data_IF_732052080834
#
_entry.id   IF_732052080834
#
_cell.length_a   1.000
_cell.length_b   1.000
_cell.length_c   1.000
_cell.angle_alpha   90.00
_cell.angle_beta   90.00
_cell.angle_gamma   90.00
#
_symmetry.space_group_name_H-M   'P 1'
#
loop_
_entity.id
_entity.type
_entity.pdbx_description
1 polymer ?
#
# COMPACT_ATOMS: atom_id res chain seq x y z
N UNK A 1 21.60 26.65 16.22
CA UNK A 1 20.48 27.33 15.90
C UNK A 1 18.75 26.27 15.79
N UNK A 2 18.59 26.71 16.46
CA UNK A 2 17.20 26.06 16.43
C UNK A 2 15.93 26.47 15.63
N UNK A 3 15.91 26.07 14.43
CA UNK A 3 14.74 26.44 13.42
C UNK A 3 13.57 26.35 14.47
N UNK A 4 13.12 27.26 14.80
CA UNK A 4 11.52 27.16 15.19
C UNK A 4 10.59 26.80 13.96
N UNK A 5 9.93 25.73 13.56
CA UNK A 5 9.03 25.92 12.50
C UNK A 5 7.85 26.19 13.32
N UNK A 6 7.13 27.86 13.15
CA UNK A 6 5.89 28.24 13.27
C UNK A 6 4.61 26.92 12.85
N UNK A 7 4.47 26.50 13.47
CA UNK A 7 3.24 25.29 13.64
C UNK A 7 2.31 26.32 13.01
N UNK A 8 1.54 25.55 11.51
CA UNK A 8 0.55 26.43 11.27
C UNK A 8 -0.51 25.14 11.80
N UNK A 9 -1.56 26.16 12.03
CA UNK A 9 -2.92 25.25 12.39
C UNK A 9 -3.58 24.77 11.30
N UNK A 10 -3.88 23.33 11.08
CA UNK A 10 -4.68 22.44 9.90
C UNK A 10 -5.67 22.81 9.57
N UNK A 11 -5.74 23.63 8.57
CA UNK A 11 -6.97 24.28 7.30
C UNK A 11 -7.94 22.88 7.42
N UNK A 12 -8.40 22.26 8.30
CA UNK A 12 -8.97 20.98 7.79
C UNK A 12 -10.32 21.08 6.84
N UNK A 13 -10.66 22.23 6.24
CA UNK A 13 -11.47 22.62 5.43
C UNK A 13 -10.60 22.41 3.56
N UNK A 14 -9.26 23.32 4.13
CA UNK A 14 -8.62 23.64 2.77
C UNK A 14 -7.90 22.09 2.33
N UNK A 15 -7.75 20.90 3.63
CA UNK A 15 -7.43 19.91 3.20
C UNK A 15 -8.64 18.82 2.58
N UNK A 16 -9.59 18.86 2.89
CA UNK A 16 -10.75 17.84 2.33
C UNK A 16 -10.66 18.46 0.73
N UNK A 17 -10.78 19.50 0.90
CA UNK A 17 -11.24 20.49 -0.86
C UNK A 17 -9.75 20.06 -1.67
N UNK A 18 -8.66 19.60 -1.32
CA UNK A 18 -7.43 19.45 -1.87
C UNK A 18 -7.68 17.92 -2.31
N UNK A 19 -8.55 17.12 -1.97
CA UNK A 19 -9.08 15.85 -2.44
C UNK A 19 -9.88 15.48 -3.48
N UNK A 20 -9.71 14.95 -4.42
CA UNK A 20 -10.37 15.10 -5.73
C UNK A 20 -11.80 13.93 -5.48
N UNK A 21 -11.81 12.80 -4.44
CA UNK A 21 -12.66 11.99 -4.40
C UNK A 21 -13.31 12.65 -2.79
N UNK A 22 -14.37 11.79 -2.57
CA UNK A 22 -15.52 12.45 -1.43
C UNK A 22 -14.77 12.02 -0.23
N UNK A 23 -14.56 13.46 0.13
CA UNK A 23 -13.65 12.85 1.75
C UNK A 23 -14.23 13.81 2.68
N UNK A 24 -14.11 13.49 3.97
CA UNK A 24 -14.88 13.91 5.34
C UNK A 24 -13.36 14.01 6.59
N UNK A 25 -13.34 14.80 7.56
CA UNK A 25 -13.01 14.54 8.49
C UNK A 25 -13.74 14.27 9.45
N UNK A 26 -13.53 12.96 10.19
CA UNK A 26 -14.12 12.77 11.31
C UNK A 26 -13.49 12.98 12.72
N UNK A 27 -14.31 13.46 13.68
CA UNK A 27 -13.42 13.89 15.21
C UNK A 27 -14.05 12.61 16.17
N UNK A 28 -13.03 11.90 16.87
CA UNK A 28 -13.65 10.52 17.66
C UNK A 28 -13.08 11.53 19.20
N UNK A 29 -14.47 11.69 20.05
CA UNK A 29 -14.45 11.71 21.50
C UNK A 29 -14.49 10.93 22.24
N UNK A 30 -13.31 10.21 23.06
CA UNK A 30 -13.73 9.04 24.33
C UNK A 30 -14.72 9.79 25.27
N UNK A 31 -15.71 9.32 25.79
CA UNK A 31 -16.64 9.86 26.94
C UNK A 31 -15.70 9.25 28.48
N UNK A 32 -15.76 10.06 29.50
CA UNK A 32 -15.05 9.38 30.52
C UNK A 32 -16.18 8.18 31.06
N UNK A 33 -15.30 7.10 31.66
CA UNK A 33 -16.08 5.88 31.99
C UNK A 33 -17.04 5.60 31.42
N UNK A 34 -17.05 5.42 29.90
CA UNK A 34 -17.39 4.03 28.87
C UNK A 34 -17.20 3.96 27.57
N UNK A 35 -17.64 2.54 27.33
CA UNK A 35 -16.87 2.47 25.54
C UNK A 35 -18.05 3.59 25.02
N UNK A 36 -18.63 4.30 25.43
CA UNK A 36 -19.33 5.44 24.41
C UNK A 36 -18.40 5.92 23.35
N UNK A 37 -18.50 5.97 22.46
CA UNK A 37 -17.63 6.88 21.46
C UNK A 37 -18.90 8.07 20.95
N UNK A 38 -18.65 9.27 20.76
CA UNK A 38 -18.86 10.39 19.68
C UNK A 38 -18.04 10.79 18.53
N UNK A 39 -18.47 10.16 17.58
CA UNK A 39 -17.85 9.82 15.99
C UNK A 39 -19.12 11.30 15.21
N UNK A 40 -18.09 12.21 15.02
CA UNK A 40 -18.78 13.57 14.27
C UNK A 40 -17.73 13.67 12.91
N UNK A 41 -18.42 13.91 11.80
CA UNK A 41 -18.21 14.67 10.53
C UNK A 41 -18.26 16.03 11.45
N UNK A 42 -16.55 16.39 11.13
CA UNK A 42 -16.71 18.21 11.25
C UNK A 42 -16.33 18.40 10.12
N UNK A 43 -15.97 18.37 8.84
CA UNK A 43 -16.17 18.73 7.79
C UNK A 43 -15.89 17.80 6.60
N UNK A 44 -15.95 18.41 5.38
CA UNK A 44 -16.04 17.69 4.08
C UNK A 44 -15.72 18.19 2.85
N UNK A 45 -15.91 17.44 1.56
CA UNK A 45 -15.50 18.34 0.19
C UNK A 45 -16.80 18.04 -0.03
N UNK A 46 -17.31 18.97 -1.42
CA UNK A 46 -18.19 18.99 -1.91
C UNK A 46 -18.36 17.48 -2.45
N UNK A 47 -17.57 16.52 -3.08
CA UNK A 47 -18.09 15.21 -3.69
C UNK A 47 -18.59 14.67 -2.41
N UNK A 48 -18.22 14.59 -1.25
CA UNK A 48 -18.38 14.23 -0.28
C UNK A 48 -20.23 14.39 0.20
N UNK A 49 -20.47 15.81 0.34
CA UNK A 49 -21.59 16.17 0.47
C UNK A 49 -22.63 15.36 -0.84
N UNK A 50 -22.16 15.66 -2.06
CA UNK A 50 -22.99 14.88 -3.17
C UNK A 50 -23.81 13.28 -2.46
N UNK A 51 -22.63 12.72 -2.12
CA UNK A 51 -22.09 11.17 -1.93
C UNK A 51 -23.87 11.50 -0.85
N UNK A 52 -23.95 12.27 0.53
CA UNK A 52 -24.45 12.27 1.42
C UNK A 52 -25.80 12.59 0.71
N UNK A 53 -25.90 13.57 -0.30
CA UNK A 53 -27.62 13.36 -0.93
C UNK A 53 -28.06 12.42 -1.39
N UNK A 54 -27.33 11.24 -1.99
CA UNK A 54 -27.40 10.34 -2.60
C UNK A 54 -27.90 9.02 -1.71
N UNK A 55 -28.16 8.96 -0.34
CA UNK A 55 -28.20 7.91 1.00
C UNK A 55 -29.94 7.72 1.15
N UNK A 56 -30.14 6.67 0.91
CA UNK A 56 -32.31 6.09 1.17
C UNK A 56 -32.71 6.60 2.24
N UNK A 57 -32.24 6.47 3.56
CA UNK A 57 -33.20 6.72 4.69
C UNK A 57 -32.60 7.94 5.11
N UNK A 58 -31.77 9.02 5.04
CA UNK A 58 -31.60 10.51 5.72
C UNK A 58 -31.67 11.41 4.73
N UNK A 59 -32.72 11.63 3.96
CA UNK A 59 -33.68 12.90 3.15
C UNK A 59 -32.44 13.87 2.88
N UNK A 60 -32.14 14.54 1.89
CA UNK A 60 -32.23 15.59 1.03
C UNK A 60 -31.69 17.24 2.19
N UNK A 61 -31.05 16.81 2.97
CA UNK A 61 -30.38 18.33 4.33
C UNK A 61 -29.26 18.14 3.66
N UNK A 62 -29.06 19.69 3.90
CA UNK A 62 -27.69 20.59 3.39
C UNK A 62 -26.45 19.26 4.43
N UNK A 63 -25.40 19.27 4.63
CA UNK A 63 -24.79 18.99 5.59
C UNK A 63 -24.31 19.91 6.62
N UNK A 64 -24.30 19.06 7.95
CA UNK A 64 -24.04 20.01 8.97
C UNK A 64 -23.24 19.96 9.68
N UNK A 65 -22.07 20.41 9.59
CA UNK A 65 -20.57 20.30 10.35
C UNK A 65 -20.91 20.22 11.77
N UNK A 66 -19.75 19.08 12.50
CA UNK A 66 -19.65 18.42 13.72
C UNK A 66 -21.02 17.63 14.04
N UNK A 67 -21.72 16.96 12.93
CA UNK A 67 -22.82 16.07 13.46
C UNK A 67 -22.28 14.62 13.57
N UNK A 68 -22.20 13.91 14.15
CA UNK A 68 -23.09 12.25 14.27
C UNK A 68 -22.79 11.65 13.14
N UNK A 69 -21.41 10.98 12.63
CA UNK A 69 -22.11 10.64 11.46
C UNK A 69 -23.28 9.80 10.84
N UNK A 70 -23.95 8.75 12.16
CA UNK A 70 -24.98 8.24 12.46
C UNK A 70 -26.64 8.77 11.97
N UNK A 71 -26.44 9.72 11.43
CA UNK A 71 -27.29 10.92 11.03
C UNK A 71 -27.12 10.80 9.67
N UNK A 72 -26.30 10.30 8.84
CA UNK A 72 -25.79 10.03 7.71
C UNK A 72 -25.95 8.51 6.55
N UNK A 73 -25.34 8.03 7.67
CA UNK A 73 -25.07 7.00 7.54
C UNK A 73 -25.61 5.51 8.61
N UNK A 74 -25.95 3.92 8.42
CA UNK A 74 -26.38 3.22 8.82
C UNK A 74 -25.20 3.30 10.42
N UNK A 75 -25.39 3.32 10.99
CA UNK A 75 -24.28 3.38 12.49
C UNK A 75 -23.82 1.62 12.46
N UNK A 76 -22.31 1.64 12.75
CA UNK A 76 -21.82 0.04 12.33
C UNK A 76 -20.67 0.05 12.95
N UNK A 77 -20.61 -1.21 13.66
CA UNK A 77 -19.63 -1.43 14.75
C UNK A 77 -18.29 -1.48 14.29
N UNK A 78 -17.91 -1.73 12.90
CA UNK A 78 -17.32 -2.09 11.85
C UNK A 78 -16.53 -0.71 10.94
N UNK A 79 -16.93 0.43 11.47
CA UNK A 79 -17.36 1.73 10.52
C UNK A 79 -16.66 2.45 11.87
N UNK A 80 -17.18 2.09 13.30
CA UNK A 80 -16.63 2.88 14.57
C UNK A 80 -15.58 2.67 14.59
N UNK A 81 -15.04 1.19 14.89
CA UNK A 81 -13.69 0.44 14.97
C UNK A 81 -12.50 0.49 13.95
N UNK A 82 -12.94 0.99 12.95
CA UNK A 82 -11.99 1.34 12.08
C UNK A 82 -11.88 3.15 12.05
N UNK A 83 -12.43 4.17 12.84
CA UNK A 83 -12.35 5.39 12.67
C UNK A 83 -11.62 5.31 14.02
N UNK A 84 -11.97 4.28 15.02
CA UNK A 84 -11.36 4.54 16.23
C UNK A 84 -9.31 4.32 16.10
N UNK A 85 -9.52 3.13 15.38
CA UNK A 85 -8.05 2.96 15.10
C UNK A 85 -7.37 4.26 14.04
N UNK A 86 -7.69 4.53 13.31
CA UNK A 86 -7.26 5.66 12.35
C UNK A 86 -7.15 7.09 13.44
N UNK A 87 -8.27 7.23 14.23
CA UNK A 87 -8.28 8.79 14.98
C UNK A 87 -7.32 8.66 15.92
N UNK A 88 -7.29 7.19 16.96
CA UNK A 88 -6.81 7.31 18.23
C UNK A 88 -5.58 6.92 17.94
N UNK A 89 -5.59 5.63 17.52
CA UNK A 89 -4.40 4.42 17.57
C UNK A 89 -3.40 5.06 16.24
N UNK A 90 -3.40 5.77 15.26
CA UNK A 90 -3.16 6.89 14.45
C UNK A 90 -2.75 5.51 13.44
N UNK A 91 -3.33 4.78 13.52
CA UNK A 91 -3.31 3.46 12.64
C UNK A 91 -4.12 3.76 10.89
N UNK A 92 -3.45 3.88 9.46
CA UNK A 92 -4.59 3.94 8.65
C UNK A 92 -5.67 2.62 8.54
N UNK A 93 -6.69 2.47 8.02
CA UNK A 93 -7.65 1.80 7.87
C UNK A 93 -8.17 1.63 6.52
N UNK A 94 -8.35 0.88 6.59
CA UNK A 94 -9.22 0.38 4.84
C UNK A 94 -10.48 -0.47 4.92
N UNK A 95 -11.40 -0.18 4.10
CA UNK A 95 -12.65 -1.16 3.96
C UNK A 95 -13.63 -0.96 2.66
N UNK A 96 -13.51 -2.10 1.81
CA UNK A 96 -14.36 -2.41 0.63
C UNK A 96 -16.08 -2.61 1.74
N UNK A 97 -17.14 -2.59 0.98
CA UNK A 97 -18.21 -2.65 1.54
C UNK A 97 -19.52 -2.03 0.11
N UNK A 98 -20.25 -3.23 -0.01
CA UNK A 98 -21.66 -3.14 -0.68
C UNK A 98 -22.01 -2.37 -0.05
N UNK A 99 -22.78 -1.04 -0.72
CA UNK A 99 -23.96 0.20 0.26
C UNK A 99 -25.19 -0.90 -0.21
N UNK A 100 -25.47 -0.89 0.95
CA UNK A 100 -27.36 -1.54 1.39
C UNK A 100 -27.97 -0.87 0.41
N UNK A 101 -28.88 -1.41 -0.91
CA UNK A 101 -29.86 -1.62 -1.45
C UNK A 101 -29.57 -0.46 -2.83
N UNK A 102 -27.84 -0.90 -3.64
CA UNK A 102 -27.64 -0.91 -5.12
C UNK A 102 -26.46 -1.93 -4.99
N UNK A 103 -26.84 -1.50 -6.02
CA UNK A 103 -25.20 -2.53 -7.18
C UNK A 103 -24.26 -1.76 -6.96
N UNK A 104 -23.61 -1.01 -6.05
CA UNK A 104 -22.41 -0.09 -5.75
C UNK A 104 -21.76 -0.70 -4.97
N UNK A 105 -20.46 -0.33 -4.81
CA UNK A 105 -19.59 -0.94 -4.08
C UNK A 105 -18.74 0.80 -3.55
N UNK A 106 -18.29 0.86 -2.78
CA UNK A 106 -18.03 1.44 -1.56
C UNK A 106 -16.56 1.52 -1.15
N UNK A 107 -15.59 2.02 -1.51
CA UNK A 107 -13.79 1.84 -1.27
C UNK A 107 -13.49 2.86 -0.27
N UNK A 108 -13.97 2.58 1.42
CA UNK A 108 -13.56 3.48 2.37
C UNK A 108 -12.04 3.32 2.93
N UNK A 109 -11.35 4.05 2.96
CA UNK A 109 -10.08 4.29 3.66
C UNK A 109 -9.97 6.02 4.19
N UNK A 110 -9.34 5.69 5.77
CA UNK A 110 -9.51 6.17 6.97
C UNK A 110 -7.84 6.64 6.88
N UNK A 111 -7.36 7.96 6.94
CA UNK A 111 -6.41 8.50 6.76
C UNK A 111 -5.90 9.06 8.31
N UNK A 112 -4.83 8.96 8.81
CA UNK A 112 -5.15 8.96 9.94
C UNK A 112 -4.42 10.71 10.50
N UNK A 113 -5.09 11.54 10.91
CA UNK A 113 -4.66 13.23 11.03
C UNK A 113 -3.94 13.26 12.95
N UNK A 114 -2.47 14.51 12.60
CA UNK A 114 -1.61 14.52 13.69
C UNK A 114 -3.19 15.89 14.26
N UNK A 115 -2.96 15.61 15.59
CA UNK A 115 -3.77 17.06 16.23
C UNK A 115 -3.44 17.80 16.58
N UNK A 116 -3.87 19.14 16.16
CA UNK A 116 -3.50 20.64 16.93
C UNK A 116 -3.76 20.62 18.04
N UNK A 117 -3.03 21.22 19.19
CA UNK A 117 -2.83 21.62 20.16
C UNK A 117 -3.63 22.04 21.25
N UNK A 118 -4.98 21.81 21.11
CA UNK A 118 -6.62 22.40 21.67
C UNK A 118 -7.41 21.59 22.43
N UNK A 119 -6.95 20.30 21.98
CA UNK A 119 -8.10 18.86 22.69
C UNK A 119 -7.44 17.86 22.94
N UNK A 120 -6.97 17.54 24.61
CA UNK A 120 -6.36 16.77 24.45
C UNK A 120 -7.53 15.34 24.70
N UNK A 121 -9.03 15.64 24.52
CA UNK A 121 -9.91 14.54 24.41
C UNK A 121 -10.05 13.83 23.01
N UNK A 122 -9.97 15.01 22.00
CA UNK A 122 -10.37 14.82 20.48
C UNK A 122 -9.32 14.32 19.79
N UNK A 123 -9.69 13.32 18.89
CA UNK A 123 -8.85 12.62 17.76
C UNK A 123 -9.58 13.05 15.91
N UNK A 124 -8.64 13.07 15.36
CA UNK A 124 -9.23 13.28 14.44
C UNK A 124 -8.57 12.73 12.91
N UNK A 125 -9.20 11.86 11.98
CA UNK A 125 -8.96 10.80 11.08
C UNK A 125 -9.61 11.46 10.03
N UNK A 126 -9.44 11.84 8.70
CA UNK A 126 -9.97 12.01 7.21
C UNK A 126 -10.42 10.47 6.93
N UNK A 127 -11.96 10.38 6.16
CA UNK A 127 -12.13 9.56 5.90
C UNK A 127 -12.24 9.83 4.00
N UNK A 128 -11.65 8.83 3.73
CA UNK A 128 -12.26 9.00 1.76
C UNK A 128 -12.99 7.97 1.41
N UNK A 129 -13.91 8.08 0.33
CA UNK A 129 -14.90 6.94 -0.07
C UNK A 129 -14.84 7.34 -1.76
N UNK A 130 -14.58 5.99 -2.12
CA UNK A 130 -14.31 5.76 -4.02
C UNK A 130 -15.41 5.12 -3.80
N UNK A 131 -16.31 5.37 -5.12
CA UNK A 131 -17.99 4.52 -5.11
C UNK A 131 -17.30 3.97 -7.24
N UNK A 132 -17.55 2.70 -7.01
CA UNK A 132 -17.74 2.03 -8.38
C UNK A 132 -18.66 1.11 -8.47
N UNK A 133 -19.22 1.57 -10.05
CA UNK A 133 -20.61 1.17 -10.43
C UNK A 133 -19.88 -0.13 -10.77
N UNK A 134 -19.07 -0.85 -11.08
CA UNK A 134 -18.78 -2.26 -11.48
C UNK A 134 -18.68 -3.59 -10.28
N UNK A 135 -19.04 -4.12 -10.13
CA UNK A 135 -19.18 -5.26 -8.90
C UNK A 135 -18.45 -6.13 -10.66
N UNK A 136 -16.81 -6.43 -10.50
CA UNK A 136 -16.09 -7.51 -11.01
C UNK A 136 -16.21 -8.11 -9.93
N UNK A 137 -16.88 -9.54 -9.75
CA UNK A 137 -16.19 -11.01 -8.83
C UNK A 137 -15.05 -10.86 -8.61
N UNK A 138 -14.13 -10.34 -8.79
CA UNK A 138 -12.48 -10.36 -8.84
C UNK A 138 -12.19 -8.92 -7.62
N UNK A 139 -13.28 -8.18 -7.51
CA UNK A 139 -13.36 -6.81 -6.51
C UNK A 139 -13.83 -7.81 -5.06
N UNK A 140 -14.51 -8.63 -5.08
CA UNK A 140 -15.29 -9.39 -4.11
C UNK A 140 -14.57 -10.47 -3.83
N UNK A 141 -13.54 -10.72 -3.65
CA UNK A 141 -12.69 -11.55 -2.89
C UNK A 141 -11.63 -11.32 -2.20
N UNK A 142 -12.14 -11.64 -0.96
CA UNK A 142 -11.22 -11.76 0.45
C UNK A 142 -10.11 -11.27 0.58
N UNK A 143 -8.96 -10.36 -0.27
CA UNK A 143 -8.47 -10.24 -0.76
C UNK A 143 -8.08 -8.28 0.16
N UNK A 144 -8.88 -7.55 -0.31
CA UNK A 144 -9.15 -6.31 0.51
C UNK A 144 -8.50 -6.15 1.92
N UNK A 145 -9.31 -7.02 2.76
CA UNK A 145 -9.42 -7.14 4.27
C UNK A 145 -8.07 -8.35 4.09
N UNK A 146 -8.01 -8.96 3.13
CA UNK A 146 -6.96 -10.39 3.35
C UNK A 146 -5.48 -9.33 3.63
N UNK A 147 -5.65 -8.23 2.14
CA UNK A 147 -4.09 -7.66 1.86
C UNK A 147 -4.29 -6.51 3.13
N UNK A 148 -5.64 -5.93 3.58
CA UNK A 148 -4.96 -5.16 4.94
C UNK A 148 -4.80 -5.70 5.86
N UNK A 149 -5.51 -6.59 6.38
CA UNK A 149 -4.89 -6.97 8.06
C UNK A 149 -3.48 -7.80 7.82
N UNK A 150 -3.44 -8.32 6.50
CA UNK A 150 -1.72 -8.46 6.37
C UNK A 150 -0.69 -7.88 6.27
N UNK A 151 -1.25 -6.53 5.85
CA UNK A 151 -0.47 -4.97 6.02
C UNK A 151 -0.06 -4.69 7.09
N UNK A 152 -1.16 -5.17 8.25
CA UNK A 152 -1.17 -4.43 9.45
C UNK A 152 -0.53 -5.46 10.28
N UNK A 153 -0.44 -6.68 10.22
CA UNK A 153 -0.12 -7.92 10.68
C UNK A 153 1.62 -7.75 10.45
N UNK A 154 1.90 -7.27 9.12
CA UNK A 154 3.58 -7.21 8.76
C UNK A 154 3.91 -5.57 8.92
N UNK A 155 3.35 -4.96 9.19
CA UNK A 155 3.59 -3.91 10.13
C UNK A 155 3.60 -4.00 11.46
N UNK A 156 3.10 -5.05 12.12
CA UNK A 156 3.11 -5.23 13.56
C UNK A 156 4.70 -6.24 13.82
N UNK A 157 4.62 -7.12 12.80
CA UNK A 157 5.34 -8.29 12.93
C UNK A 157 6.71 -7.42 12.80
N UNK A 158 7.00 -6.25 11.74
CA UNK A 158 8.11 -5.05 11.46
C UNK A 158 8.70 -4.48 12.92
N UNK A 159 7.44 -4.43 13.90
CA UNK A 159 8.39 -3.21 14.87
C UNK A 159 8.69 -4.17 15.86
N UNK A 160 8.81 -5.29 15.84
CA UNK A 160 9.45 -6.54 16.28
C UNK A 160 10.43 -7.60 16.09
N UNK A 161 11.03 -7.47 14.53
CA UNK A 161 11.68 -7.62 13.68
C UNK A 161 13.13 -7.39 13.87
N UNK A 162 13.82 -8.10 14.21
CA UNK A 162 15.04 -7.70 14.25
C UNK A 162 16.13 -7.25 13.01
N UNK A 163 15.62 -8.46 11.85
CA UNK A 163 16.00 -8.79 10.79
C UNK A 163 15.21 -8.24 9.56
N UNK A 164 15.84 -7.99 8.94
CA UNK A 164 15.24 -7.46 7.37
C UNK A 164 14.61 -8.37 6.44
N UNK A 165 15.39 -9.43 6.47
CA UNK A 165 15.37 -10.53 5.83
C UNK A 165 14.12 -11.89 6.01
N UNK A 166 14.35 -11.80 7.78
CA UNK A 166 12.83 -12.69 7.58
C UNK A 166 11.60 -11.54 8.06
N UNK A 167 11.62 -11.07 8.26
CA UNK A 167 10.16 -9.68 7.62
C UNK A 167 9.59 -9.49 6.19
N UNK A 168 10.72 -9.79 5.56
CA UNK A 168 10.81 -9.62 4.08
C UNK A 168 10.04 -11.23 3.51
N UNK A 169 10.85 -11.87 4.16
CA UNK A 169 10.31 -13.62 3.64
C UNK A 169 9.04 -13.37 4.00
N UNK A 170 8.76 -13.13 5.71
CA UNK A 170 7.29 -13.21 5.99
C UNK A 170 6.62 -12.67 5.71
N UNK A 171 5.97 -11.66 4.94
CA UNK A 171 6.10 -11.23 4.21
C UNK A 171 5.68 -11.64 2.96
N UNK A 172 6.56 -11.70 2.01
CA UNK A 172 5.95 -12.91 0.46
C UNK A 172 5.23 -13.63 1.22
N UNK A 173 6.02 -14.55 2.12
CA UNK A 173 4.83 -15.55 2.32
C UNK A 173 3.54 -15.45 2.47
N UNK A 174 3.06 -14.70 3.39
CA UNK A 174 1.68 -13.93 3.84
C UNK A 174 0.82 -13.57 2.27
N UNK A 175 1.76 -13.19 1.22
CA UNK A 175 1.16 -12.53 -0.11
C UNK A 175 1.12 -13.57 -1.02
N UNK A 176 1.72 -14.79 -0.80
CA UNK A 176 1.64 -16.03 -1.54
C UNK A 176 0.55 -16.61 -0.75
N UNK A 177 0.16 -16.95 0.30
CA UNK A 177 -0.81 -17.95 0.75
C UNK A 177 -2.44 -16.48 0.32
N UNK A 178 -2.63 -15.24 0.39
CA UNK A 178 -3.47 -14.85 0.05
C UNK A 178 -3.90 -14.97 -1.29
N UNK A 179 -3.12 -14.72 -2.14
CA UNK A 179 -3.23 -14.43 -3.71
C UNK A 179 -3.50 -16.43 -3.91
N UNK A 180 -3.53 -17.67 -3.51
CA UNK A 180 -3.45 -18.50 -3.69
C UNK A 180 -2.74 -18.77 -5.12
N UNK A 181 -1.86 -18.31 -5.21
CA UNK A 181 -1.32 -18.18 -6.52
C UNK A 181 0.38 -18.82 -6.71
N UNK A 182 0.40 -19.32 -8.17
CA UNK A 182 1.85 -20.18 -8.30
C UNK A 182 2.73 -19.20 -8.59
N UNK A 183 2.24 -17.78 -9.03
CA UNK A 183 3.45 -16.61 -8.35
C UNK A 183 4.06 -16.02 -7.77
N UNK A 184 5.48 -16.19 -8.47
CA UNK A 184 6.74 -16.00 -7.73
C UNK A 184 6.62 -14.33 -7.19
N UNK A 185 6.84 -13.65 -6.27
CA UNK A 185 6.71 -12.81 -5.18
C UNK A 185 8.46 -12.70 -4.93
N UNK A 186 9.49 -11.23 -5.71
CA UNK A 186 10.59 -11.46 -4.88
C UNK A 186 11.05 -9.94 -4.35
N UNK A 187 11.86 -9.42 -3.54
CA UNK A 187 12.20 -7.98 -3.30
C UNK A 187 13.91 -8.14 -3.48
N UNK A 188 14.61 -6.84 -4.19
CA UNK A 188 15.58 -7.15 -4.42
C UNK A 188 15.86 -5.71 -2.95
N UNK A 189 16.93 -5.64 -2.53
CA UNK A 189 17.41 -4.48 -1.25
C UNK A 189 18.84 -4.08 -2.30
N UNK A 190 19.31 -2.80 -3.01
CA UNK A 190 20.36 -2.51 -3.13
C UNK A 190 20.77 -1.22 -1.84
N UNK A 191 22.00 -1.41 -1.88
CA UNK A 191 23.09 -0.83 -0.96
C UNK A 191 23.53 0.44 -1.73
N UNK A 192 23.46 1.34 -1.90
CA UNK A 192 24.20 2.32 -2.89
C UNK A 192 25.74 2.67 -1.95
N UNK A 193 25.97 2.67 -0.55
CA UNK A 193 26.82 3.02 0.04
C UNK A 193 28.19 1.93 -0.47
N UNK A 194 27.47 0.41 -0.12
CA UNK A 194 28.41 -0.96 -0.27
C UNK A 194 28.63 -1.35 -1.71
N UNK A 195 27.56 -0.44 -2.29
CA UNK A 195 27.70 -1.47 -4.03
C UNK A 195 27.43 -2.71 -3.36
N UNK A 196 25.83 -3.19 -3.39
CA UNK A 196 25.43 -4.42 -3.00
C UNK A 196 24.17 -4.32 -2.81
N UNK A 197 23.67 -5.90 -3.53
CA UNK A 197 22.06 -6.06 -3.62
C UNK A 197 21.80 -7.16 -3.58
N UNK A 198 20.64 -7.86 -2.83
CA UNK A 198 20.76 -8.81 -2.36
C UNK A 198 19.29 -9.13 -3.14
N UNK A 199 18.79 -10.24 -3.33
CA UNK A 199 17.54 -10.87 -3.11
C UNK A 199 16.63 -11.30 -2.37
N UNK A 200 15.69 -11.26 -2.14
CA UNK A 200 14.95 -12.44 -0.84
C UNK A 200 13.71 -12.53 -1.53
N UNK A 201 13.83 -13.87 -1.42
CA UNK A 201 12.01 -14.65 -1.56
C UNK A 201 11.62 -15.50 -0.32
N UNK A 202 10.32 -16.53 -0.98
CA UNK A 202 9.69 -16.52 0.05
C UNK A 202 10.46 -18.31 0.94
N UNK A 203 11.53 -18.40 0.56
CA UNK A 203 12.66 -18.60 0.97
C UNK A 203 13.42 -18.41 1.86
N UNK A 204 13.62 -17.13 1.64
CA UNK A 204 14.62 -16.05 1.89
C UNK A 204 15.49 -15.72 0.91
N UNK A 205 17.23 -15.14 1.59
CA UNK A 205 18.20 -14.40 0.88
C UNK A 205 19.04 -16.06 0.65
N UNK A 206 19.49 -16.14 -0.45
CA UNK A 206 20.85 -16.80 -0.64
C UNK A 206 21.60 -16.19 -1.48
N UNK A 207 22.74 -15.93 -1.10
CA UNK A 207 24.15 -15.87 -2.31
C UNK A 207 24.09 -16.33 -3.14
N UNK A 208 23.67 -17.91 -3.40
CA UNK A 208 23.75 -18.52 -4.84
C UNK A 208 23.14 -18.40 -5.72
N UNK A 209 21.38 -17.85 -5.02
CA UNK A 209 20.68 -16.84 -6.02
C UNK A 209 20.86 -15.33 -6.37
N UNK A 210 21.75 -15.11 -5.90
CA UNK A 210 22.45 -13.66 -6.29
C UNK A 210 22.88 -13.51 -7.04
N UNK A 211 23.99 -14.90 -6.92
CA UNK A 211 25.19 -15.06 -7.81
C UNK A 211 24.65 -15.48 -9.10
N UNK A 212 23.87 -16.61 -9.17
CA UNK A 212 22.84 -17.34 -10.17
C UNK A 212 22.37 -16.21 -11.00
N UNK A 213 21.72 -15.10 -10.78
CA UNK A 213 20.42 -14.45 -11.19
C UNK A 213 21.41 -13.18 -11.70
N UNK A 214 22.46 -12.66 -10.84
CA UNK A 214 23.34 -11.61 -11.89
C UNK A 214 24.05 -11.83 -13.00
N UNK A 215 24.63 -13.74 -13.07
CA UNK A 215 25.18 -14.10 -13.75
C UNK A 215 24.53 -14.73 -15.46
N UNK A 216 22.99 -14.77 -14.81
CA UNK A 216 22.23 -15.25 -16.17
C UNK A 216 22.15 -13.39 -17.00
N UNK A 217 22.66 -12.53 -16.25
CA UNK A 217 22.67 -11.29 -17.33
C UNK A 217 24.08 -10.85 -17.16
N UNK A 218 25.06 -11.68 -17.35
CA UNK A 218 26.82 -11.38 -17.37
C UNK A 218 27.07 -10.10 -16.29
N UNK A 219 26.58 -9.89 -14.93
CA UNK A 219 26.53 -8.60 -14.44
C UNK A 219 26.24 -9.16 -13.13
N UNK A 220 27.12 -8.43 -12.07
CA UNK A 220 26.99 -8.84 -10.63
C UNK A 220 25.42 -8.17 -10.62
N UNK A 221 25.05 -8.63 -9.55
CA UNK A 221 23.63 -8.06 -9.14
C UNK A 221 23.06 -6.70 -8.44
N UNK A 222 24.40 -6.06 -8.09
CA UNK A 222 24.34 -4.26 -8.16
C UNK A 222 23.66 -3.50 -8.92
N UNK A 223 24.51 -4.06 -10.44
CA UNK A 223 24.90 -3.60 -11.68
C UNK A 223 23.25 -3.95 -12.25
N UNK A 224 23.17 -5.22 -11.86
CA UNK A 224 21.51 -5.51 -12.60
C UNK A 224 20.37 -4.42 -11.97
N UNK A 225 20.97 -4.03 -10.71
CA UNK A 225 19.79 -2.92 -10.13
C UNK A 225 20.30 -1.30 -10.27
N UNK A 226 21.31 -1.30 -10.83
CA UNK A 226 21.32 -0.24 -11.30
C UNK A 226 20.95 0.32 -12.96
N UNK A 227 21.02 -0.92 -13.65
CA UNK A 227 20.93 -0.84 -15.03
C UNK A 227 19.02 -0.57 -15.30
N UNK A 228 18.61 -1.75 -14.07
CA UNK A 228 17.04 -1.24 -13.97
C UNK A 228 16.51 0.10 -13.51
N UNK A 229 17.13 1.10 -12.66
CA UNK A 229 16.95 2.06 -12.56
C UNK A 229 16.65 2.93 -14.30
N UNK A 230 18.12 2.66 -14.75
CA UNK A 230 17.70 3.10 -16.37
C UNK A 230 16.45 2.70 -17.33
N UNK A 231 16.19 1.46 -17.20
CA UNK A 231 14.74 0.68 -17.62
C UNK A 231 13.78 1.76 -17.09
N UNK A 232 13.79 1.86 -15.86
CA UNK A 232 12.43 2.07 -15.61
C UNK A 232 12.08 3.89 -15.41
N UNK A 233 12.96 4.55 -15.98
CA UNK A 233 13.35 5.71 -16.26
C UNK A 233 12.04 6.57 -15.35
N UNK A 234 11.20 7.11 -16.09
CA UNK A 234 10.14 8.06 -15.24
C UNK A 234 8.76 6.63 -15.46
N UNK A 235 8.93 5.62 -15.42
CA UNK A 235 7.40 4.49 -15.19
C UNK A 235 7.93 4.27 -13.96
N UNK A 236 6.66 4.29 -13.04
CA UNK A 236 6.09 3.82 -11.74
C UNK A 236 5.91 1.95 -11.71
N UNK A 237 5.56 1.76 -13.08
CA UNK A 237 5.41 0.04 -12.82
C UNK A 237 6.27 -0.35 -14.11
N UNK A 238 6.98 -1.71 -14.79
CA UNK A 238 7.19 -2.29 -15.74
C UNK A 238 6.21 -3.67 -15.81
N UNK A 239 5.24 -3.35 -16.41
CA UNK A 239 4.08 -4.33 -16.57
C UNK A 239 4.43 -5.68 -18.12
N UNK A 240 4.13 -6.35 -17.75
CA UNK A 240 4.34 -7.76 -19.09
C UNK A 240 3.51 -8.38 -18.74
N UNK A 241 2.30 -8.23 -20.08
CA UNK A 241 1.32 -9.10 -20.24
C UNK A 241 1.10 -10.40 -21.09
N UNK A 242 1.37 -9.65 -21.95
CA UNK A 242 1.61 -10.41 -23.31
C UNK A 242 3.64 -10.89 -24.17
N UNK A 243 3.61 -11.41 -24.80
CA UNK A 243 4.99 -11.78 -25.79
C UNK A 243 5.32 -9.97 -26.21
N UNK A 244 4.95 -9.56 -26.86
CA UNK A 244 4.57 -7.90 -27.81
C UNK A 244 5.08 -7.06 -26.17
N UNK A 245 4.71 -7.31 -25.02
CA UNK A 245 5.38 -6.52 -24.13
C UNK A 245 6.98 -6.65 -23.85
N UNK A 246 7.27 -7.84 -24.11
CA UNK A 246 8.26 -7.96 -24.03
C UNK A 246 9.97 -7.73 -24.91
N UNK A 247 9.18 -7.71 -25.95
CA UNK A 247 9.92 -7.19 -27.21
C UNK A 247 10.08 -5.86 -27.30
N UNK A 248 8.96 -4.37 -26.29
CA UNK A 248 9.50 -3.12 -26.35
C UNK A 248 10.51 -2.89 -25.26
N UNK A 249 10.94 -3.78 -24.28
CA UNK A 249 12.05 -3.85 -23.39
C UNK A 249 13.30 -4.10 -23.94
N UNK A 250 12.97 -5.59 -25.19
CA UNK A 250 14.29 -5.91 -25.53
C UNK A 250 15.50 -5.07 -26.19
N UNK A 251 14.96 -4.00 -26.81
CA UNK A 251 15.34 -2.79 -27.40
C UNK A 251 16.47 -2.35 -26.48
N UNK A 252 16.04 -1.83 -25.22
CA UNK A 252 16.48 -1.55 -24.04
C UNK A 252 17.55 -2.09 -23.39
N UNK A 253 16.63 -3.12 -22.62
CA UNK A 253 18.05 -3.81 -22.29
C UNK A 253 17.55 -5.48 -22.42
N UNK A 254 18.77 -5.97 -23.54
CA UNK A 254 18.20 -7.11 -24.22
C UNK A 254 18.83 -8.29 -23.13
N UNK A 255 19.87 -8.23 -22.58
CA UNK A 255 20.42 -9.15 -21.31
C UNK A 255 19.73 -9.33 -20.41
N UNK A 256 18.36 -8.29 -19.74
CA UNK A 256 16.94 -8.56 -18.79
C UNK A 256 16.42 -9.25 -19.14
N UNK A 257 15.97 -9.11 -20.91
CA UNK A 257 14.86 -9.99 -21.57
C UNK A 257 15.21 -11.39 -22.04
N UNK A 258 16.39 -11.65 -22.23
CA UNK A 258 17.48 -12.47 -22.14
C UNK A 258 16.62 -13.65 -21.02
N UNK A 259 17.29 -13.11 -20.01
CA UNK A 259 16.95 -13.63 -18.47
C UNK A 259 15.59 -14.34 -18.18
N UNK A 260 14.73 -13.12 -18.92
CA UNK A 260 13.75 -13.52 -18.18
C UNK A 260 12.85 -14.85 -18.81
N UNK A 261 13.21 -14.55 -20.47
CA UNK A 261 12.90 -16.06 -21.41
C UNK A 261 13.50 -17.18 -21.02
N UNK A 262 15.29 -17.13 -20.16
CA UNK A 262 15.47 -18.08 -19.95
C UNK A 262 14.98 -18.94 -18.69
N UNK A 263 14.56 -18.10 -17.80
CA UNK A 263 13.57 -18.29 -16.59
C UNK A 263 11.81 -18.98 -17.00
N UNK A 264 11.95 -18.70 -18.28
CA UNK A 264 10.64 -19.37 -18.84
C UNK A 264 9.30 -18.30 -17.99
N UNK A 265 9.51 -16.70 -17.66
CA UNK A 265 8.92 -15.93 -17.07
C UNK A 265 8.07 -15.77 -18.52
N UNK A 266 6.52 -15.82 -17.87
CA UNK A 266 5.30 -15.22 -18.91
C UNK A 266 5.20 -14.03 -18.54
N UNK A 267 4.85 -13.61 -17.42
CA UNK A 267 4.06 -11.94 -17.45
C UNK A 267 4.99 -11.68 -16.27
N UNK A 268 4.52 -10.70 -15.87
CA UNK A 268 5.35 -10.01 -15.22
C UNK A 268 5.27 -8.59 -14.47
N UNK A 269 4.83 -8.15 -13.37
CA UNK A 269 4.60 -7.02 -12.72
C UNK A 269 6.08 -7.05 -11.93
N UNK A 270 6.39 -5.02 -12.39
CA UNK A 270 7.67 -4.90 -11.18
C UNK A 270 7.25 -3.80 -10.94
N UNK A 271 8.02 -3.18 -10.14
CA UNK A 271 7.87 -2.26 -9.58
C UNK A 271 9.57 -1.57 -8.47
N UNK A 272 9.62 -0.14 -8.49
CA UNK A 272 10.82 0.24 -7.74
C UNK A 272 10.07 0.55 -6.54
N UNK A 273 10.99 0.43 -5.39
CA UNK A 273 10.85 0.80 -3.69
C UNK A 273 11.56 2.05 -3.76
N UNK A 274 10.74 2.89 -3.44
CA UNK A 274 10.95 4.04 -3.12
C UNK A 274 10.77 4.86 -1.88
N UNK A 275 12.24 5.24 -1.47
CA UNK A 275 11.98 5.50 0.34
C UNK A 275 13.06 7.17 0.03
N UNK A 276 12.43 8.54 0.90
CA UNK A 276 12.72 9.41 0.85
C UNK A 276 12.88 10.13 -0.40
N UNK A 277 12.11 9.74 -1.50
CA UNK A 277 12.59 9.87 -2.75
C UNK A 277 13.90 9.38 -3.66
N UNK A 278 14.36 8.06 -2.90
CA UNK A 278 15.65 7.60 -3.76
C UNK A 278 14.91 6.13 -3.80
N UNK A 279 15.05 5.29 -4.65
CA UNK A 279 15.10 3.72 -5.57
C UNK A 279 16.34 3.15 -4.16
N UNK A 280 15.63 2.77 -3.31
CA UNK A 280 16.33 1.85 -2.09
C UNK A 280 16.27 0.15 -2.90
N UNK A 281 15.10 -0.21 -3.73
CA UNK A 281 15.11 -1.53 -4.27
C UNK A 281 13.97 -2.01 -5.18
N UNK A 282 13.91 -2.93 -5.67
CA UNK A 282 12.43 -3.38 -6.44
C UNK A 282 11.79 -4.33 -5.91
N UNK A 283 10.82 -4.39 -6.30
CA UNK A 283 9.75 -5.88 -5.62
C UNK A 283 8.96 -5.83 -7.15
N UNK A 284 8.90 -7.56 -7.39
CA UNK A 284 8.22 -7.84 -8.86
C UNK A 284 7.61 -9.27 -8.39
N UNK A 285 6.40 -9.56 -9.04
CA UNK A 285 6.01 -10.42 -9.27
C UNK A 285 6.19 -11.34 -10.73
N UNK A 286 6.43 -12.64 -10.70
CA UNK A 286 6.43 -13.27 -11.87
C UNK A 286 5.54 -14.43 -11.87
N UNK A 287 5.55 -14.61 -12.78
CA UNK A 287 4.01 -15.96 -13.63
C UNK A 287 4.83 -16.64 -14.65
N UNK A 288 4.92 -18.08 -14.68
CA UNK A 288 5.37 -19.09 -15.37
C UNK A 288 4.48 -19.99 -15.86
N UNK A 289 4.47 -20.36 -16.86
CA UNK A 289 3.68 -21.49 -17.63
C UNK A 289 3.19 -22.53 -16.79
N UNK A 290 1.54 -22.73 -16.48
CA UNK A 290 1.23 -24.14 -15.68
C UNK A 290 -0.29 -24.44 -16.31
N UNK A 291 -0.17 -25.50 -15.84
CA UNK A 291 -1.57 -26.33 -16.95
C UNK A 291 -3.17 -26.19 -16.10
N UNK A 292 -2.76 -25.54 -15.12
CA UNK A 292 -3.91 -25.19 -14.22
C UNK A 292 -4.12 -23.39 -14.25
N UNK A 293 -3.42 -23.04 -14.83
CA UNK A 293 -3.20 -21.42 -14.80
C UNK A 293 -4.11 -20.35 -16.14
N UNK A 294 -5.41 -20.95 -16.37
CA UNK A 294 -5.85 -20.05 -17.08
C UNK A 294 -6.75 -18.29 -16.71
N UNK A 295 -6.61 -18.57 -15.15
CA UNK A 295 -7.58 -17.34 -14.16
C UNK A 295 -6.42 -16.40 -13.43
N UNK A 296 -4.85 -16.37 -13.36
CA UNK A 296 -4.31 -15.43 -12.75
C UNK A 296 -4.16 -14.44 -13.48
N UNK A 297 -4.43 -12.88 -12.77
CA UNK A 297 -4.43 -11.66 -13.13
C UNK A 297 -3.30 -11.14 -12.92
N UNK A 298 -1.96 -11.19 -13.57
CA UNK A 298 -1.20 -10.05 -13.29
C UNK A 298 -1.28 -8.57 -13.01
N UNK A 299 -2.60 -8.17 -12.97
CA UNK A 299 -3.46 -7.12 -12.66
C UNK A 299 -3.13 -7.31 -10.80
N UNK A 300 -3.59 -8.44 -10.69
CA UNK A 300 -3.59 -8.73 -8.79
C UNK A 300 -3.08 -8.58 -8.11
N UNK A 301 -1.39 -8.94 -9.16
CA UNK A 301 -0.55 -9.03 -8.15
C UNK A 301 0.46 -7.70 -8.65
N UNK A 302 0.07 -6.83 -9.43
CA UNK A 302 0.58 -5.68 -9.98
C UNK A 302 0.11 -5.10 -8.92
N UNK A 303 -1.47 -4.84 -7.96
CA UNK A 303 -2.70 -4.42 -6.83
C UNK A 303 -2.13 -4.52 -5.80
N UNK A 304 -1.45 -5.58 -5.57
CA UNK A 304 -0.57 -6.38 -4.39
C UNK A 304 0.11 -5.56 -3.90
N UNK A 305 1.18 -5.50 -5.13
CA UNK A 305 3.04 -4.54 -5.23
C UNK A 305 2.41 -3.08 -4.71
N UNK A 306 1.50 -2.66 -5.43
CA UNK A 306 0.83 -1.36 -5.07
C UNK A 306 0.95 -1.26 -4.03
N UNK A 307 0.09 -1.83 -3.42
CA UNK A 307 -0.66 -1.73 -1.97
C UNK A 307 0.68 -1.53 -0.44
N UNK A 308 1.62 -2.99 -0.95
CA UNK A 308 2.57 -3.56 0.20
C UNK A 308 3.67 -2.53 -0.21
N UNK A 309 4.54 -2.10 -1.63
CA UNK A 309 5.39 -1.56 -2.04
C UNK A 309 6.15 -0.11 -0.83
N UNK A 310 5.42 0.13 -0.66
CA UNK A 310 5.57 1.59 0.45
C UNK A 310 6.14 0.80 1.87
N UNK A 311 5.34 -0.45 2.71
CA UNK A 311 5.79 -0.82 3.78
C UNK A 311 7.17 -1.65 3.47
N UNK A 312 7.22 -2.27 2.41
CA UNK A 312 8.62 -2.89 1.64
C UNK A 312 10.02 -1.78 1.46
N UNK A 313 9.62 -0.77 0.95
CA UNK A 313 10.65 0.38 1.02
C UNK A 313 10.99 0.66 2.07
N UNK A 314 10.11 0.94 3.35
CA UNK A 314 10.39 1.32 4.47
C UNK A 314 11.12 -0.09 5.13
N UNK A 315 10.89 -1.05 5.26
CA UNK A 315 11.74 -2.24 6.05
C UNK A 315 13.33 -2.18 5.20
N UNK A 316 13.11 -1.83 4.00
CA UNK A 316 14.63 -2.06 3.30
C UNK A 316 14.97 -0.90 3.90
N UNK A 317 15.00 0.49 3.45
CA UNK A 317 15.80 1.39 3.90
C UNK A 317 16.26 1.39 5.43
N UNK A 318 15.27 1.15 5.97
CA UNK A 318 15.38 1.15 7.43
C UNK A 318 16.37 0.19 7.95
N UNK A 319 16.82 -1.19 7.32
CA UNK A 319 18.23 -2.04 7.65
C UNK A 319 19.59 -1.17 7.19
N UNK A 320 18.85 -0.45 5.71
CA UNK A 320 20.49 0.34 4.97
C UNK A 320 20.87 1.39 6.11
N UNK A 321 20.25 1.53 7.29
CA UNK A 321 20.37 2.91 7.98
C UNK A 321 21.09 2.28 9.43
N UNK A 322 20.44 0.95 9.88
CA UNK A 322 20.82 0.26 10.88
C UNK A 322 22.16 -0.72 10.60
N UNK A 323 22.18 -1.21 9.81
CA UNK A 323 23.64 -1.63 9.07
C UNK A 323 24.69 -0.76 8.89
N UNK A 324 24.36 0.69 8.70
CA UNK A 324 25.29 2.07 8.34
C UNK A 324 25.77 1.85 10.04
N UNK A 325 24.79 2.19 10.93
CA UNK A 325 25.49 2.78 12.08
C UNK A 325 26.34 1.42 12.81
N UNK A 326 26.00 -0.03 12.62
CA UNK A 326 27.14 -0.85 13.11
C UNK A 326 28.47 -1.38 12.73
N UNK A 327 28.41 -0.54 11.36
CA UNK A 327 29.65 -0.76 10.83
C UNK A 327 30.40 0.50 10.80
N UNK A 328 29.76 1.33 11.68
CA UNK A 328 30.57 2.41 11.74
C UNK A 328 31.23 2.84 13.05
N UNK A 329 31.14 1.60 13.99
CA UNK A 329 31.80 1.45 15.29
C UNK A 329 32.73 0.29 15.34
#
# INVERSE_FOLDING_TARGET
MTRGYERSNMDYQKFVDSICESACILSVKMLPDSDAKEINIVTCNSAFEELLRTAPESSKESFVQNTSYDRYFPRSSSIDDMTLQAAILKIPAHKFTAMEDSDVWANLTWIPLTEDEESEDIFYCCLVVDISEIADPKDSIDTSNGLSNTLLEICGKMNYSTNMIDAVKGLLSDITNLCNTEGRFCVMSMDKVNKKAMIVTVEGQSDVIDASFGQSMGKDLYKVAEDWIRDFGDDDCILVKTPADLEKYKELDPAWIDSLINFSVEKLAMMPLISQKEIVGFMWASLYPTPHFEKEDINLMKTIIEKVRFAVANIVANYQVTYKKDNLE
#
